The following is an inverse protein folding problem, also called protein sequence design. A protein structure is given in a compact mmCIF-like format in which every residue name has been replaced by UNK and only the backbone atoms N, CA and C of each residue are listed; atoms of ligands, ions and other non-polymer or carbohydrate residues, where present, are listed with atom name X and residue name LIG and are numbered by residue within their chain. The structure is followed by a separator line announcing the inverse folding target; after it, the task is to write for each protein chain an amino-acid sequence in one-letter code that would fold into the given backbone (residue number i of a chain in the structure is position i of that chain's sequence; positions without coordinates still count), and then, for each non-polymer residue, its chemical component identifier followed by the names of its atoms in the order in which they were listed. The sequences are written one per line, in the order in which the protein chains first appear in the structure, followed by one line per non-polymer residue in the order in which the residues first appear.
data_IF_025336979819
#
_entry.id   IF_025336979819
#
_cell.length_a   1.000
_cell.length_b   1.000
_cell.length_c   1.000
_cell.angle_alpha   90.00
_cell.angle_beta   90.00
_cell.angle_gamma   90.00
#
_symmetry.space_group_name_H-M   'P 1'
#
loop_
_entity.id
_entity.type
_entity.pdbx_description
1 polymer ?
#
# COMPACT_ATOMS: atom_id res chain seq x y z
N UNK A 1 -0.24 -19.93 3.37
CA UNK A 1 -0.45 -19.05 3.80
C UNK A 1 -1.68 -18.20 4.21
N UNK A 2 -2.11 -17.28 5.24
CA UNK A 2 -2.88 -16.70 5.22
C UNK A 2 -2.35 -14.86 5.31
N UNK A 3 -2.95 -13.96 4.33
CA UNK A 3 -2.67 -12.66 4.05
C UNK A 3 -3.51 -11.87 5.62
N UNK A 4 -2.35 -10.89 5.68
CA UNK A 4 -3.45 -9.67 6.25
C UNK A 4 -3.96 -9.07 5.45
N UNK A 5 -5.45 -8.41 5.66
CA UNK A 5 -6.08 -7.58 4.22
C UNK A 5 -6.35 -6.10 5.31
N UNK A 6 -5.81 -5.61 4.59
CA UNK A 6 -6.59 -4.02 4.84
C UNK A 6 -7.18 -3.08 3.84
N UNK A 7 -8.14 -2.43 4.58
CA UNK A 7 -8.71 -1.21 3.39
C UNK A 7 -8.31 0.02 3.63
N UNK A 8 -7.56 0.34 2.58
CA UNK A 8 -7.18 1.64 2.62
C UNK A 8 -8.28 2.44 2.65
N UNK A 9 -7.74 3.88 3.49
CA UNK A 9 -8.74 4.84 4.00
C UNK A 9 -9.09 5.28 2.56
N UNK A 10 -10.30 6.04 2.26
CA UNK A 10 -10.98 7.25 1.07
C UNK A 10 -9.97 8.03 1.35
N UNK A 11 -9.27 8.64 2.33
CA UNK A 11 -8.65 10.02 2.11
C UNK A 11 -7.52 9.70 2.87
N UNK A 12 -6.22 10.49 2.40
CA UNK A 12 -4.54 10.66 3.15
C UNK A 12 -4.50 11.49 3.68
N UNK A 13 -5.86 11.62 5.02
CA UNK A 13 -5.55 12.69 6.13
C UNK A 13 -4.49 12.18 7.33
N UNK A 14 -4.31 12.60 8.18
CA UNK A 14 -2.95 12.17 9.53
C UNK A 14 -3.79 11.13 10.23
N UNK A 15 -5.05 11.00 10.26
CA UNK A 15 -5.35 9.86 11.09
C UNK A 15 -5.22 8.45 9.88
N UNK A 16 -6.03 8.49 8.82
CA UNK A 16 -5.61 7.55 7.65
C UNK A 16 -4.84 6.88 7.97
N UNK A 17 -3.37 7.84 7.84
CA UNK A 17 -2.13 7.34 7.85
C UNK A 17 -1.31 6.53 8.71
N UNK A 18 -2.24 7.14 9.83
CA UNK A 18 -1.97 6.09 11.78
C UNK A 18 -2.38 4.90 11.54
N UNK A 19 -3.58 4.69 10.93
CA UNK A 19 -4.44 3.56 11.08
C UNK A 19 -3.75 2.77 10.13
N UNK A 20 -2.95 3.41 8.85
CA UNK A 20 -2.53 2.24 8.29
C UNK A 20 -1.22 1.79 8.38
N UNK A 21 -0.57 2.93 8.97
CA UNK A 21 1.08 2.70 9.83
C UNK A 21 0.62 1.47 10.81
N UNK A 22 -0.13 1.82 11.66
CA UNK A 22 -0.88 0.92 13.07
C UNK A 22 -0.73 -0.96 12.66
N UNK A 23 -1.40 -1.12 11.44
CA UNK A 23 -1.69 -2.37 10.64
C UNK A 23 -0.57 -2.59 9.85
N UNK A 24 0.45 -1.95 9.28
CA UNK A 24 1.57 -1.88 8.60
C UNK A 24 2.65 -2.78 10.17
N UNK A 25 2.46 -1.97 10.93
CA UNK A 25 3.49 -2.46 11.89
C UNK A 25 2.98 -4.07 12.70
N UNK A 26 1.43 -4.12 12.80
CA UNK A 26 1.59 -5.25 13.57
C UNK A 26 0.88 -6.47 12.73
N UNK A 27 1.03 -6.25 11.12
CA UNK A 27 1.66 -7.31 10.24
C UNK A 27 2.66 -7.43 9.64
N UNK A 28 3.71 -6.98 10.17
CA UNK A 28 5.51 -7.18 10.24
C UNK A 28 5.36 -8.43 10.41
N UNK A 29 6.45 -9.00 8.74
CA UNK A 29 6.85 -10.12 8.80
C UNK A 29 5.72 -11.01 8.46
N UNK A 30 4.59 -10.38 7.77
CA UNK A 30 3.73 -11.92 7.54
C UNK A 30 3.01 -10.99 5.99
N UNK A 31 2.88 -11.81 5.54
CA UNK A 31 2.07 -11.38 3.70
C UNK A 31 1.04 -10.51 4.41
N UNK A 32 0.92 -9.24 2.92
CA UNK A 32 0.11 -8.19 3.47
C UNK A 32 -0.78 -8.11 1.99
N UNK A 33 -2.13 -7.58 2.03
CA UNK A 33 -3.09 -6.87 1.17
C UNK A 33 -3.45 -6.10 1.29
N UNK A 34 -3.28 -4.85 1.02
CA UNK A 34 -3.64 -3.48 0.66
C UNK A 34 -4.71 -3.28 -0.65
N UNK A 35 -6.25 -2.85 -0.02
CA UNK A 35 -7.39 -2.97 -1.12
C UNK A 35 -7.22 -1.07 -0.95
N UNK A 36 -7.45 -0.89 -2.29
CA UNK A 36 -7.35 0.37 -2.45
C UNK A 36 -8.12 1.34 -3.15
N UNK A 37 -9.84 0.62 -3.54
CA UNK A 37 -10.54 0.54 -4.00
C UNK A 37 -11.48 1.48 -3.46
N UNK A 38 -11.55 1.62 -2.12
CA UNK A 38 -12.14 3.23 -1.48
C UNK A 38 -11.59 4.48 -1.45
N UNK A 39 -10.09 4.72 -2.21
CA UNK A 39 -9.62 5.57 -1.93
C UNK A 39 -9.25 6.91 -3.02
N UNK A 40 -10.11 7.84 -2.48
CA UNK A 40 -10.06 9.00 -3.26
C UNK A 40 -9.59 9.99 -3.68
N UNK A 41 -8.32 10.43 -2.51
CA UNK A 41 -7.48 11.07 -2.75
C UNK A 41 -5.89 10.21 -1.97
N UNK A 42 -5.02 10.77 -2.73
CA UNK A 42 -3.59 9.99 -2.67
C UNK A 42 -2.66 11.11 -2.52
N UNK A 43 -2.00 11.26 -0.78
CA UNK A 43 -1.04 11.96 -0.16
C UNK A 43 0.53 11.79 -0.87
N UNK A 44 1.21 12.47 -0.54
CA UNK A 44 2.90 11.84 -0.80
C UNK A 44 3.57 11.05 0.58
N UNK A 45 2.64 11.64 1.63
CA UNK A 45 2.63 10.93 2.73
C UNK A 45 2.22 9.25 3.13
N UNK A 46 1.21 9.24 2.17
CA UNK A 46 0.54 7.94 2.60
C UNK A 46 1.14 6.72 1.26
N UNK A 47 2.00 7.77 0.09
CA UNK A 47 2.09 6.93 -0.25
C UNK A 47 3.74 6.73 -0.80
N UNK A 48 4.64 7.48 0.17
CA UNK A 48 5.88 7.17 0.79
C UNK A 48 5.92 6.12 1.51
N UNK A 49 4.52 6.28 2.47
CA UNK A 49 4.67 5.13 3.62
C UNK A 49 4.47 3.77 2.86
N UNK A 50 3.55 3.32 1.43
CA UNK A 50 3.20 2.31 1.19
C UNK A 50 4.31 1.64 0.52
N UNK A 51 4.78 2.76 0.03
CA UNK A 51 6.92 2.40 -0.71
C UNK A 51 7.64 1.80 0.11
N UNK A 52 7.55 2.67 1.61
CA UNK A 52 8.39 1.90 2.64
C UNK A 52 7.92 0.78 3.18
N UNK A 53 6.98 0.50 3.31
CA UNK A 53 6.83 -0.82 3.25
C UNK A 53 6.57 -1.97 2.37
N UNK A 54 6.52 -1.68 1.44
CA UNK A 54 6.20 -2.49 0.23
C UNK A 54 8.04 -3.04 0.18
N UNK A 55 8.99 -2.21 0.69
CA UNK A 55 10.75 -2.24 0.29
C UNK A 55 10.63 -3.05 1.68
N UNK A 56 10.32 -2.84 2.76
CA UNK A 56 10.34 -3.58 4.01
C UNK A 56 9.83 -4.90 3.94
N UNK A 57 8.83 -5.31 3.42
CA UNK A 57 8.29 -6.46 3.02
C UNK A 57 9.21 -7.25 2.12
N UNK A 58 9.82 -6.63 0.85
CA UNK A 58 10.70 -7.55 0.15
C UNK A 58 11.84 -7.82 1.03
N UNK A 59 12.53 -6.90 1.18
CA UNK A 59 13.64 -7.29 2.49
C UNK A 59 13.67 -8.76 3.32
N UNK A 60 12.07 -8.60 3.69
CA UNK A 60 11.97 -9.73 5.00
C UNK A 60 11.43 -11.04 3.83
N UNK A 61 12.09 -10.95 2.73
CA UNK A 61 11.02 -12.24 1.68
C UNK A 61 9.29 -12.23 1.84
N UNK A 62 8.89 -11.39 2.29
CA UNK A 62 7.08 -11.44 2.17
C UNK A 62 6.37 -10.74 1.55
N UNK A 63 5.07 -11.43 0.53
CA UNK A 63 4.36 -10.75 -0.01
C UNK A 63 4.09 -9.62 0.41
N UNK A 64 3.36 -8.78 -0.08
CA UNK A 64 3.04 -7.59 -0.32
C UNK A 64 2.36 -6.96 -1.78
N UNK A 65 1.12 -6.95 -1.19
CA UNK A 65 0.14 -7.04 -2.85
C UNK A 65 -0.73 -5.16 -1.96
N UNK A 66 -0.57 -4.17 -3.33
CA UNK A 66 -1.56 -3.20 -3.50
C UNK A 66 -2.78 -3.79 -4.31
N UNK A 67 -3.92 -4.59 -3.96
CA UNK A 67 -5.10 -5.24 -4.57
C UNK A 67 -6.27 -3.73 -4.83
N UNK A 68 -6.73 -3.47 -6.30
CA UNK A 68 -7.75 -2.73 -6.61
C UNK A 68 -7.57 -1.43 -6.76
N UNK A 69 -6.47 -0.80 -7.13
CA UNK A 69 -6.29 0.57 -6.53
C UNK A 69 -7.28 1.37 -7.69
N UNK A 70 -7.85 2.49 -6.87
CA UNK A 70 -8.87 3.34 -7.32
C UNK A 70 -8.06 3.93 -8.52
N UNK A 71 -9.07 4.57 -9.49
CA UNK A 71 -8.18 5.72 -10.02
C UNK A 71 -7.70 6.61 -9.68
N UNK A 72 -8.01 7.36 -9.12
CA UNK A 72 -7.49 8.29 -7.94
C UNK A 72 -6.15 8.05 -7.55
N UNK A 73 -6.39 6.63 -6.82
CA UNK A 73 -4.88 6.73 -6.42
C UNK A 73 -4.13 5.88 -7.55
N UNK A 74 -4.07 5.50 -8.51
CA UNK A 74 -3.47 5.14 -9.72
C UNK A 74 -2.78 6.62 -10.07
N UNK A 75 -3.82 7.50 -10.17
CA UNK A 75 -3.27 8.92 -11.15
C UNK A 75 -2.25 9.71 -10.00
N UNK A 76 -3.13 9.16 -8.67
CA UNK A 76 -2.20 10.13 -7.06
C UNK A 76 -0.27 9.32 -7.91
N UNK A 77 -0.45 8.04 -7.41
CA UNK A 77 0.78 7.32 -7.49
C UNK A 77 1.77 7.38 -8.75
N UNK A 78 1.22 7.81 -10.04
CA UNK A 78 1.58 8.00 -11.23
C UNK A 78 2.33 9.62 -11.23
N UNK A 79 1.18 10.58 -11.00
CA UNK A 79 1.80 11.86 -10.28
C UNK A 79 3.22 11.84 -9.98
N UNK A 80 3.08 10.65 -8.67
CA UNK A 80 4.46 10.85 -7.40
C UNK A 80 5.78 9.76 -7.94
N UNK A 81 5.94 9.75 -9.75
CA UNK A 81 6.41 9.05 -9.71
C UNK A 81 6.77 7.49 -9.21
N UNK A 82 5.73 6.93 -8.77
CA UNK A 82 5.64 5.77 -7.49
C UNK A 82 4.27 4.50 -8.22
N UNK A 83 4.19 4.43 -9.02
CA UNK A 83 3.03 3.76 -9.90
C UNK A 83 3.71 2.56 -10.10
N UNK A 84 5.36 2.58 -10.86
CA UNK A 84 5.92 1.26 -10.91
C UNK A 84 6.29 0.43 -9.74
N UNK A 85 6.71 1.55 -8.56
CA UNK A 85 7.00 0.73 -7.74
C UNK A 85 5.79 -0.02 -6.73
N UNK A 86 4.41 0.76 -7.12
CA UNK A 86 3.51 0.43 -5.81
C UNK A 86 2.33 -0.50 -6.76
N UNK A 87 2.34 -0.65 -7.84
CA UNK A 87 1.36 -1.05 -8.95
C UNK A 87 2.43 -2.38 -9.55
N UNK A 88 3.33 -2.07 -10.13
CA UNK A 88 4.07 -3.44 -10.63
C UNK A 88 3.80 -4.72 -9.58
N UNK A 89 2.59 -5.06 -10.01
CA UNK A 89 2.20 -6.98 -9.10
C UNK A 89 3.73 -7.70 -9.33
N UNK A 90 4.70 -8.25 -8.60
CA UNK A 90 5.57 -9.18 -9.47
C UNK A 90 4.73 -10.65 -9.55
N UNK A 91 4.55 -10.66 -10.95
CA UNK A 91 4.14 -11.60 -11.76
C UNK A 91 4.79 -12.60 -10.90
N UNK A 92 4.87 -13.73 -10.07
CA UNK A 92 5.40 -14.71 -9.98
C UNK A 92 5.65 -15.58 -11.20
N UNK A 93 6.81 -15.91 -11.04
CA UNK A 93 7.20 -16.70 -12.59
C UNK A 93 6.93 -17.98 -12.21
#
# INVERSE_FOLDING_TARGET
MKSETFELPATAGHEACVAVHAFLTAARGRPVRLSGAGVRTTGARMALMLLAARRAWALDKQPFELADPSPPLRAGLERLGLAAELLAQEAAA
#
